data_IF_288422951575
#
_entry.id   IF_288422951575
#
_cell.length_a   1.000
_cell.length_b   1.000
_cell.length_c   1.000
_cell.angle_alpha   90.00
_cell.angle_beta   90.00
_cell.angle_gamma   90.00
#
_symmetry.space_group_name_H-M   'P 1'
#
loop_
_entity.id
_entity.type
_entity.pdbx_description
1 polymer ?
#
# COMPACT_ATOMS: atom_id res chain seq x y z
N UNK A 1 -9.89 -4.65 -8.24
CA UNK A 1 -10.05 -6.19 -7.11
C UNK A 1 -8.91 -7.34 -7.81
N UNK A 2 -8.91 -8.38 -7.90
CA UNK A 2 -8.56 -9.48 -8.46
C UNK A 2 -9.41 -10.50 -8.25
N UNK A 3 -10.26 -10.59 -9.27
CA UNK A 3 -11.74 -11.75 -8.96
C UNK A 3 -11.55 -12.70 -8.26
N UNK A 4 -10.48 -13.34 -8.08
CA UNK A 4 -10.39 -14.59 -7.18
C UNK A 4 -10.70 -14.14 -5.92
N UNK A 5 -9.58 -12.95 -5.29
CA UNK A 5 -9.69 -12.35 -4.24
C UNK A 5 -11.11 -11.90 -3.48
N UNK A 6 -11.63 -11.13 -4.38
CA UNK A 6 -12.95 -10.78 -4.37
C UNK A 6 -14.07 -12.01 -3.81
N UNK A 7 -14.20 -12.76 -4.67
CA UNK A 7 -14.73 -14.20 -4.27
C UNK A 7 -13.92 -14.94 -3.55
N UNK A 8 -13.09 -15.08 -3.35
CA UNK A 8 -12.38 -15.78 -1.61
C UNK A 8 -13.41 -15.17 -0.14
N UNK A 9 -13.58 -13.81 -0.44
CA UNK A 9 -13.60 -12.79 0.72
C UNK A 9 -15.05 -12.98 0.69
N UNK A 10 -16.14 -13.00 -0.32
CA UNK A 10 -17.46 -13.60 -0.27
C UNK A 10 -17.72 -14.85 0.20
N UNK A 11 -17.29 -16.02 -0.06
CA UNK A 11 -17.15 -17.17 0.78
C UNK A 11 -16.66 -17.00 1.64
N UNK A 12 -16.27 -16.23 2.20
CA UNK A 12 -15.30 -16.45 3.26
C UNK A 12 -16.93 -15.96 4.61
N UNK A 13 -17.57 -14.83 3.84
CA UNK A 13 -18.83 -14.28 4.47
C UNK A 13 -20.10 -14.91 4.54
N UNK A 14 -20.23 -15.45 3.39
CA UNK A 14 -21.36 -16.58 2.85
C UNK A 14 -21.53 -17.51 4.19
N UNK A 15 -20.33 -18.22 4.80
CA UNK A 15 -20.19 -19.03 5.60
C UNK A 15 -20.21 -18.44 7.12
N UNK A 16 -20.99 -17.18 7.60
CA UNK A 16 -20.58 -16.66 8.88
C UNK A 16 -22.46 -16.23 8.80
N UNK A 17 -22.80 -16.69 10.53
CA UNK A 17 -24.38 -15.91 10.94
C UNK A 17 -23.83 -14.37 10.68
N UNK A 18 -25.07 -14.36 10.00
CA UNK A 18 -25.36 -12.59 9.67
C UNK A 18 -25.50 -11.71 10.76
N UNK A 19 -26.06 -12.20 11.93
CA UNK A 19 -25.99 -11.33 13.51
C UNK A 19 -24.03 -11.53 13.87
N UNK A 20 -23.74 -12.21 13.52
CA UNK A 20 -22.13 -12.36 14.04
C UNK A 20 -21.44 -10.93 13.49
N UNK A 21 -21.20 -11.63 11.85
CA UNK A 21 -20.99 -10.50 10.85
C UNK A 21 -21.12 -9.55 11.39
N UNK A 22 -22.57 -9.01 11.61
CA UNK A 22 -22.82 -7.20 11.59
C UNK A 22 -22.31 -7.08 13.33
N UNK A 23 -22.48 -7.83 14.29
CA UNK A 23 -21.81 -7.56 15.58
C UNK A 23 -20.15 -7.23 15.66
N UNK A 24 -19.61 -7.94 14.83
CA UNK A 24 -18.03 -7.84 14.56
C UNK A 24 -17.58 -6.83 13.49
N UNK A 25 -18.70 -5.81 12.69
CA UNK A 25 -18.71 -5.12 12.28
C UNK A 25 -18.53 -3.99 12.77
N UNK A 26 -19.68 -3.70 13.63
CA UNK A 26 -19.86 -2.68 14.38
C UNK A 26 -19.23 -2.36 15.98
N UNK A 27 -18.46 -3.30 15.74
CA UNK A 27 -17.03 -3.25 16.81
C UNK A 27 -16.06 -2.53 16.71
N UNK A 28 -15.82 -3.36 14.71
CA UNK A 28 -15.13 -2.57 13.95
C UNK A 28 -14.86 -0.93 13.60
N UNK A 29 -16.25 -0.55 13.61
CA UNK A 29 -16.32 0.42 13.28
C UNK A 29 -16.62 1.37 14.79
N UNK A 30 -17.08 0.82 15.88
CA UNK A 30 -16.69 1.54 17.44
C UNK A 30 -15.20 1.64 17.45
N UNK A 31 -13.94 0.98 17.55
CA UNK A 31 -12.84 1.29 17.94
C UNK A 31 -12.20 1.87 16.77
N UNK A 32 -12.73 2.34 15.31
CA UNK A 32 -11.95 3.36 14.43
C UNK A 32 -12.02 4.59 14.49
N UNK A 33 -13.54 4.88 15.45
CA UNK A 33 -13.96 6.55 15.41
C UNK A 33 -13.40 7.12 17.16
N UNK A 34 -12.59 6.03 17.65
CA UNK A 34 -12.09 6.54 18.99
C UNK A 34 -10.27 5.87 19.15
N UNK A 35 -9.71 6.77 19.70
CA UNK A 35 -8.81 6.50 20.90
C UNK A 35 -8.75 5.18 21.62
N UNK A 36 -8.33 4.20 20.75
CA UNK A 36 -8.26 2.78 21.72
C UNK A 36 -7.08 2.47 22.41
N UNK A 37 -8.23 1.72 23.64
CA UNK A 37 -7.05 1.95 24.47
C UNK A 37 -6.21 0.65 24.63
N UNK A 38 -4.66 0.64 25.12
CA UNK A 38 -3.92 -0.91 24.41
C UNK A 38 -4.74 -2.15 25.11
N UNK A 39 -5.33 -2.68 25.46
CA UNK A 39 -5.52 -4.03 26.26
C UNK A 39 -6.10 -5.01 25.56
N UNK A 40 -7.08 -5.08 25.10
CA UNK A 40 -7.76 -5.82 24.11
C UNK A 40 -7.22 -6.35 22.66
N UNK A 41 -7.02 -7.42 22.35
CA UNK A 41 -6.76 -7.88 20.83
C UNK A 41 -8.32 -7.76 19.98
N UNK A 42 -8.26 -6.70 19.06
CA UNK A 42 -9.21 -6.24 18.20
C UNK A 42 -9.61 -7.77 17.69
N UNK A 43 -8.69 -8.64 17.19
CA UNK A 43 -9.03 -10.10 16.30
C UNK A 43 -9.06 -10.85 17.54
N UNK A 44 -10.39 -11.44 18.00
CA UNK A 44 -10.15 -12.25 18.93
C UNK A 44 -10.67 -13.80 18.89
N UNK A 45 -11.87 -13.75 17.89
CA UNK A 45 -12.39 -14.77 17.02
C UNK A 45 -12.34 -14.81 15.24
N UNK A 46 -12.94 -15.75 14.43
CA UNK A 46 -12.59 -16.35 13.57
C UNK A 46 -13.98 -15.02 12.50
N UNK A 47 -14.94 -14.69 13.30
CA UNK A 47 -15.93 -13.56 12.86
C UNK A 47 -15.06 -12.18 12.56
N UNK A 48 -14.74 -12.06 13.85
CA UNK A 48 -13.75 -10.62 13.95
C UNK A 48 -12.82 -10.24 12.85
N UNK A 49 -12.06 -12.18 12.92
CA UNK A 49 -11.02 -11.85 11.36
C UNK A 49 -11.38 -11.62 10.48
N UNK A 50 -12.61 -12.24 10.17
CA UNK A 50 -13.25 -12.47 8.65
C UNK A 50 -13.71 -10.82 8.32
N UNK A 51 -14.99 -10.03 9.62
CA UNK A 51 -15.22 -9.07 9.31
C UNK A 51 -14.30 -7.75 8.92
N UNK A 52 -12.91 -8.19 9.67
CA UNK A 52 -11.61 -7.25 9.23
C UNK A 52 -11.35 -7.13 7.88
N UNK A 53 -11.03 -8.69 7.41
CA UNK A 53 -10.34 -9.12 5.95
C UNK A 53 -11.57 -8.46 5.52
N UNK A 54 -12.60 -9.00 5.25
CA UNK A 54 -13.57 -8.22 4.05
C UNK A 54 -13.97 -6.90 3.94
N UNK A 55 -13.68 -5.86 5.05
CA UNK A 55 -13.47 -4.83 5.67
C UNK A 55 -12.43 -3.68 4.80
N UNK A 56 -10.97 -4.17 5.36
CA UNK A 56 -9.66 -4.00 5.21
C UNK A 56 -8.76 -4.21 4.33
N UNK A 57 -8.74 -5.67 3.78
CA UNK A 57 -8.05 -6.43 2.90
C UNK A 57 -8.16 -5.75 1.33
N UNK A 58 -9.81 -5.20 1.04
CA UNK A 58 -9.53 -4.66 0.05
C UNK A 58 -8.70 -3.22 -0.64
N UNK A 59 -9.31 -2.73 0.76
CA UNK A 59 -8.35 -1.34 0.16
C UNK A 59 -6.92 -1.51 0.67
N UNK A 60 -6.18 -2.23 1.40
CA UNK A 60 -4.83 -2.38 1.70
C UNK A 60 -4.54 -3.08 0.55
N UNK A 61 -5.35 -4.35 -0.52
CA UNK A 61 -4.92 -4.60 -1.60
C UNK A 61 -4.83 -3.45 -2.80
N UNK A 62 -5.76 -2.34 -2.64
CA UNK A 62 -5.14 -1.51 -4.02
C UNK A 62 -4.31 -0.42 -3.68
N UNK A 63 -4.29 -0.32 -2.46
CA UNK A 63 -2.92 0.76 -2.33
C UNK A 63 -1.62 -0.21 -2.24
N UNK A 64 -1.61 -1.13 -2.04
CA UNK A 64 -0.15 -2.24 -2.08
C UNK A 64 -0.13 -2.17 -3.51
N UNK A 65 -1.13 -2.27 -4.52
CA UNK A 65 -1.35 -2.67 -6.02
C UNK A 65 -0.99 -1.40 -6.89
N UNK A 66 -1.16 0.04 -6.04
CA UNK A 66 -1.24 0.93 -7.06
C UNK A 66 0.64 1.14 -6.35
N UNK A 67 1.08 1.09 -4.96
CA UNK A 67 2.81 1.29 -5.01
C UNK A 67 3.72 0.28 -6.09
N UNK A 68 3.06 -1.32 -5.94
CA UNK A 68 3.62 -2.22 -6.71
C UNK A 68 3.56 -1.75 -8.17
N UNK A 69 2.75 -1.01 -8.90
CA UNK A 69 2.64 -0.88 -9.99
C UNK A 69 3.45 0.31 -10.90
N UNK A 70 3.78 1.55 -9.18
CA UNK A 70 4.35 2.43 -9.96
C UNK A 70 5.94 1.88 -10.01
N UNK A 71 5.99 0.38 -8.94
CA UNK A 71 7.63 0.27 -8.54
C UNK A 71 7.81 -0.37 -9.83
N UNK A 72 6.82 -1.55 -10.47
CA UNK A 72 7.25 -2.73 -11.28
C UNK A 72 7.59 -1.27 -12.77
N UNK A 73 6.84 -0.20 -12.68
CA UNK A 73 7.13 0.93 -13.89
C UNK A 73 8.28 1.51 -13.87
N UNK A 74 8.89 1.67 -12.44
CA UNK A 74 10.03 2.47 -12.52
C UNK A 74 11.35 1.18 -12.09
N UNK A 75 11.22 0.19 -11.63
CA UNK A 75 12.05 -0.77 -12.16
C UNK A 75 11.89 -1.91 -13.56
N UNK A 76 11.90 -1.80 -14.54
CA UNK A 76 11.70 -2.48 -16.01
C UNK A 76 12.13 -3.70 -16.06
N UNK A 77 11.88 -4.62 -16.04
CA UNK A 77 12.36 -6.46 -16.23
C UNK A 77 12.59 -7.15 -14.79
N UNK A 78 12.46 -6.18 -13.36
CA UNK A 78 12.53 -6.75 -12.45
C UNK A 78 11.57 -7.81 -11.95
N UNK A 79 11.37 -8.73 -11.79
CA UNK A 79 10.45 -9.57 -11.01
C UNK A 79 10.68 -10.55 -9.93
N UNK A 80 10.18 -10.20 -8.81
CA UNK A 80 10.95 -10.99 -7.64
C UNK A 80 10.41 -12.39 -7.73
N UNK A 81 11.68 -13.35 -7.18
CA UNK A 81 11.66 -14.70 -7.48
C UNK A 81 11.17 -14.85 -5.42
N UNK A 82 11.23 -14.05 -4.85
CA UNK A 82 11.00 -14.33 -3.88
C UNK A 82 10.24 -13.14 -2.81
N UNK A 83 9.38 -13.52 -1.80
CA UNK A 83 8.50 -12.48 -1.29
C UNK A 83 8.59 -12.64 0.15
N UNK A 84 8.85 -11.71 1.06
CA UNK A 84 8.19 -11.71 2.10
C UNK A 84 7.78 -10.32 2.94
N UNK A 85 6.32 -10.64 3.40
CA UNK A 85 5.61 -9.88 4.25
C UNK A 85 5.36 -9.61 5.65
N UNK A 86 6.31 -8.35 6.18
CA UNK A 86 5.99 -8.54 7.41
C UNK A 86 5.11 -7.35 8.03
N UNK A 87 4.12 -8.20 9.09
CA UNK A 87 2.90 -7.28 9.41
C UNK A 87 1.97 -7.64 8.27
N UNK A 88 1.63 -8.88 7.63
CA UNK A 88 0.91 -9.17 6.37
C UNK A 88 -0.20 -9.15 6.66
N UNK A 89 -0.47 -9.72 8.29
CA UNK A 89 -2.06 -10.31 8.66
C UNK A 89 -2.64 -11.31 7.82
N UNK A 90 -4.21 -11.33 6.98
CA UNK A 90 -4.08 -11.61 6.34
C UNK A 90 -3.87 -12.08 4.69
N UNK A 91 -3.07 -11.10 4.35
CA UNK A 91 -1.92 -10.94 3.05
C UNK A 91 -2.10 -10.03 1.96
N UNK A 92 -3.01 -9.32 2.24
CA UNK A 92 -3.72 -8.12 1.22
C UNK A 92 -2.23 -8.04 0.06
N UNK A 93 -1.35 -7.66 0.65
CA UNK A 93 0.14 -7.07 -0.26
C UNK A 93 0.58 -8.01 -0.84
N UNK A 94 0.66 -9.91 -0.43
CA UNK A 94 0.87 -11.08 -1.03
C UNK A 94 0.13 -11.29 -2.08
N UNK A 95 -1.46 -10.75 -2.17
CA UNK A 95 -2.43 -10.74 -3.11
C UNK A 95 -1.85 -9.64 -4.36
N UNK A 96 -1.69 -8.58 -3.48
CA UNK A 96 -1.17 -7.23 -4.88
C UNK A 96 0.15 -7.40 -5.18
N UNK A 97 1.18 -8.40 -5.11
CA UNK A 97 2.68 -8.95 -5.50
C UNK A 97 1.54 -10.02 -5.88
N UNK A 98 1.42 -10.75 -6.15
CA UNK A 98 0.89 -12.02 -6.87
C UNK A 98 -0.17 -11.18 -8.13
N UNK A 99 -0.72 -10.23 -7.82
CA UNK A 99 -1.31 -9.78 -9.51
C UNK A 99 -0.67 -8.88 -10.01
N UNK A 100 0.95 -7.90 -9.31
CA UNK A 100 1.36 -7.24 -10.25
C UNK A 100 2.37 -8.00 -11.01
N UNK A 101 3.08 -8.72 -10.56
CA UNK A 101 3.75 -9.80 -11.25
C UNK A 101 3.07 -11.13 -10.93
N UNK A 102 2.48 -12.19 -12.27
CA UNK A 102 1.79 -13.48 -12.12
C UNK A 102 2.87 -14.25 -12.04
N UNK A 103 2.17 -15.58 -11.06
CA UNK A 103 3.46 -16.62 -11.14
C UNK A 103 3.33 -17.00 -9.91
N UNK A 104 4.08 -18.54 -9.59
CA UNK A 104 5.15 -18.58 -8.41
C UNK A 104 5.75 -17.75 -7.93
N UNK A 105 5.80 -17.63 -6.43
CA UNK A 105 7.29 -17.22 -5.90
C UNK A 105 7.33 -18.27 -4.24
N UNK A 106 8.59 -17.72 -3.69
CA UNK A 106 8.95 -18.46 -2.55
C UNK A 106 7.97 -16.88 -1.75
N UNK A 107 6.92 -17.42 -1.29
CA UNK A 107 6.23 -16.11 -0.15
C UNK A 107 6.27 -16.90 1.38
N UNK A 108 6.62 -15.81 2.18
CA UNK A 108 6.55 -15.80 3.87
C UNK A 108 5.89 -14.58 4.27
N UNK A 109 4.84 -14.87 4.67
CA UNK A 109 3.65 -13.56 5.49
C UNK A 109 4.26 -14.06 7.67
N UNK A 110 5.06 -12.78 7.77
CA UNK A 110 4.94 -12.94 9.31
C UNK A 110 4.08 -11.60 9.96
N UNK A 111 3.15 -12.35 10.61
CA UNK A 111 2.41 -11.07 11.71
C UNK A 111 2.44 -12.04 13.12
N UNK A 112 2.05 -10.91 14.21
CA UNK A 112 1.83 -11.59 15.24
C UNK A 112 0.64 -12.06 15.65
N UNK A 113 -0.31 -11.91 15.23
CA UNK A 113 -1.59 -12.16 15.21
C UNK A 113 -2.10 -13.93 14.75
N UNK A 114 -2.39 -15.16 15.44
CA UNK A 114 -2.19 -15.96 14.51
C UNK A 114 -3.79 -16.42 13.93
N UNK A 115 -4.84 -15.38 14.56
CA UNK A 115 -6.33 -15.78 13.89
C UNK A 115 -6.22 -14.88 12.37
N UNK A 116 -4.97 -13.86 12.34
CA UNK A 116 -5.18 -13.51 10.80
C UNK A 116 -4.01 -14.04 9.73
N UNK A 117 -3.52 -14.79 10.08
CA UNK A 117 -2.36 -15.49 9.58
C UNK A 117 -3.29 -17.17 9.33
N UNK A 118 -4.28 -17.59 10.13
CA UNK A 118 -4.70 -18.93 9.50
C UNK A 118 -5.76 -18.48 8.55
N UNK A 119 -7.04 -17.11 8.88
CA UNK A 119 -7.27 -16.52 8.18
C UNK A 119 -6.66 -16.31 6.38
N UNK A 120 -5.40 -15.91 6.52
CA UNK A 120 -4.82 -15.13 5.54
C UNK A 120 -4.51 -16.90 4.45
N UNK A 121 -3.94 -17.63 5.24
CA UNK A 121 -3.35 -19.00 4.70
C UNK A 121 -4.92 -19.68 4.30
N UNK A 122 -6.12 -19.70 4.62
CA UNK A 122 -7.36 -19.99 4.03
C UNK A 122 -8.15 -19.71 2.94
N UNK A 123 -7.61 -17.87 2.83
CA UNK A 123 -8.21 -16.86 1.95
C UNK A 123 -7.08 -17.67 0.18
N UNK A 124 -5.58 -17.37 0.74
CA UNK A 124 -4.83 -17.75 -0.19
C UNK A 124 -4.65 -18.81 -0.65
N UNK A 125 -5.22 -20.04 -0.32
CA UNK A 125 -5.60 -21.20 -0.96
C UNK A 125 -6.78 -21.23 -2.45
N UNK A 126 -6.77 -20.09 -2.40
CA UNK A 126 -7.71 -19.61 -3.84
C UNK A 126 -7.06 -19.30 -4.46
N UNK A 127 -6.05 -19.29 -4.56
CA UNK A 127 -5.01 -18.57 -5.23
C UNK A 127 -3.62 -19.74 -5.87
N UNK A 128 -3.73 -20.77 -7.26
CA UNK A 128 -3.03 -21.53 -7.11
C UNK A 128 -1.15 -20.71 -7.40
N UNK A 129 -0.83 -19.88 -7.29
CA UNK A 129 0.38 -18.76 -7.05
C UNK A 129 0.90 -18.97 -5.64
N UNK A 130 -0.25 -18.42 -4.65
CA UNK A 130 0.04 -18.45 -3.46
C UNK A 130 -0.16 -20.39 -2.35
N UNK A 131 -0.57 -21.24 -2.83
CA UNK A 131 -0.63 -22.34 -2.29
C UNK A 131 0.26 -22.40 -1.51
N UNK A 132 1.74 -22.49 -1.84
CA UNK A 132 2.67 -22.72 -0.96
C UNK A 132 3.41 -21.86 -0.37
N UNK A 133 2.54 -20.53 -0.53
CA UNK A 133 2.97 -19.12 1.19
C UNK A 133 2.74 -20.10 2.85
N UNK A 134 4.18 -19.84 3.04
CA UNK A 134 4.51 -19.86 4.34
C UNK A 134 3.92 -18.88 5.18
N UNK A 135 2.62 -19.01 6.44
CA UNK A 135 2.45 -17.78 7.43
C UNK A 135 2.58 -18.56 8.60
N UNK A 136 3.64 -17.69 9.17
CA UNK A 136 4.67 -17.96 10.44
C UNK A 136 4.48 -16.57 11.35
N UNK A 137 4.29 -16.58 12.73
CA UNK A 137 3.84 -15.99 13.89
C UNK A 137 5.42 -15.75 13.88
N UNK A 138 5.28 -14.23 14.16
CA UNK A 138 6.31 -13.65 14.62
C UNK A 138 6.04 -12.42 15.30
N UNK A 139 7.20 -11.52 16.00
CA UNK A 139 7.25 -10.43 16.85
C UNK A 139 8.01 -9.28 15.87
N UNK A 140 7.18 -8.33 16.21
CA UNK A 140 8.27 -7.28 15.47
C UNK A 140 9.06 -6.60 16.40
N UNK A 141 10.15 -6.18 16.40
CA UNK A 141 10.97 -5.37 17.44
C UNK A 141 12.52 -5.63 17.51
N UNK A 142 12.96 -5.06 18.62
CA UNK A 142 14.10 -5.35 18.78
C UNK A 142 14.84 -6.46 18.83
N UNK A 143 14.98 -7.34 17.68
CA UNK A 143 15.74 -8.93 17.54
C UNK A 143 15.03 -9.69 16.25
N UNK A 144 14.14 -8.67 15.45
CA UNK A 144 13.90 -9.12 14.35
C UNK A 144 15.01 -10.00 13.55
N UNK A 145 14.65 -10.90 13.17
CA UNK A 145 15.15 -11.25 11.69
C UNK A 145 14.83 -11.75 10.83
N UNK A 146 14.74 -11.48 9.77
CA UNK A 146 14.50 -11.77 8.07
C UNK A 146 15.25 -12.37 7.45
N UNK A 147 14.91 -13.93 7.17
CA UNK A 147 15.14 -14.04 5.70
C UNK A 147 15.38 -13.33 4.64
N UNK A 148 16.14 -13.68 3.41
CA UNK A 148 17.14 -13.05 2.42
C UNK A 148 15.33 -13.05 1.62
N UNK A 149 15.11 -12.02 1.08
CA UNK A 149 13.98 -12.10 0.18
C UNK A 149 14.51 -11.12 -1.29
N UNK A 150 13.82 -10.80 -2.54
CA UNK A 150 14.47 -10.37 -3.55
C UNK A 150 13.15 -8.79 -3.09
N UNK A 151 11.95 -8.94 -2.73
CA UNK A 151 10.91 -7.93 -2.27
C UNK A 151 10.40 -8.39 -0.79
N UNK A 152 10.66 -7.18 0.00
CA UNK A 152 10.03 -7.22 1.34
C UNK A 152 8.91 -6.28 1.19
N UNK A 153 7.88 -6.64 1.82
CA UNK A 153 6.25 -5.41 1.79
C UNK A 153 6.22 -5.25 3.35
N UNK A 154 5.76 -3.98 3.92
CA UNK A 154 5.41 -3.70 4.89
C UNK A 154 4.11 -2.76 5.02
N UNK A 155 3.20 -3.18 5.65
CA UNK A 155 1.62 -2.21 4.69
C UNK A 155 0.52 -2.22 6.41
N UNK A 156 0.79 -1.06 6.35
CA UNK A 156 -0.68 -0.40 7.83
C UNK A 156 0.11 -1.10 9.00
N UNK A 157 1.28 -1.14 9.32
CA UNK A 157 1.74 -1.84 10.68
C UNK A 157 2.75 -0.90 11.40
N UNK A 158 3.30 0.15 10.60
CA UNK A 158 4.25 1.11 11.52
C UNK A 158 3.31 2.05 12.03
N UNK A 159 1.89 1.80 12.40
CA UNK A 159 1.33 3.04 12.81
C UNK A 159 0.98 1.86 14.62
N UNK A 160 1.40 0.80 14.45
CA UNK A 160 1.04 0.11 15.85
C UNK A 160 1.90 -0.28 16.42
N UNK A 161 3.26 0.28 16.00
CA UNK A 161 4.93 0.29 17.01
C UNK A 161 5.33 0.89 17.33
N UNK A 162 5.87 1.29 18.44
CA UNK A 162 6.98 2.17 18.94
C UNK A 162 8.04 1.91 18.13
N UNK A 163 8.73 3.33 18.26
CA UNK A 163 9.19 4.40 17.53
C UNK A 163 10.78 3.49 17.17
N UNK A 164 11.14 2.71 18.17
CA UNK A 164 12.06 1.87 17.86
C UNK A 164 12.14 0.61 17.43
N UNK A 165 10.35 0.17 17.54
CA UNK A 165 10.08 -0.99 16.59
C UNK A 165 10.52 -0.75 15.03
N UNK A 166 9.67 0.46 14.53
CA UNK A 166 9.61 1.01 13.60
C UNK A 166 11.23 0.86 12.87
N UNK A 167 12.04 1.83 13.77
CA UNK A 167 13.39 1.92 13.46
C UNK A 167 13.89 0.22 13.34
N UNK A 168 13.71 -0.72 14.12
CA UNK A 168 14.22 -2.33 14.05
C UNK A 168 13.91 -2.67 12.63
N UNK A 169 12.67 -2.53 12.04
CA UNK A 169 11.88 -3.14 11.15
C UNK A 169 12.63 -2.40 10.22
N UNK A 170 12.15 -1.56 9.80
CA UNK A 170 13.05 -1.27 8.47
C UNK A 170 14.37 -1.13 8.21
N UNK A 171 15.42 -1.02 9.44
CA UNK A 171 16.57 -1.53 9.51
C UNK A 171 16.91 -3.19 8.81
N UNK A 172 16.07 -3.83 9.62
CA UNK A 172 15.90 -5.49 9.34
C UNK A 172 15.53 -5.81 8.05
N UNK A 173 14.13 -5.14 6.98
CA UNK A 173 14.03 -5.07 6.12
C UNK A 173 14.68 -4.57 4.91
N UNK A 174 15.56 -3.33 5.08
CA UNK A 174 16.63 -2.88 4.43
C UNK A 174 18.12 -4.05 4.54
N UNK A 175 18.66 -4.75 5.47
CA UNK A 175 19.04 -5.61 5.44
C UNK A 175 18.96 -7.26 4.76
N UNK A 176 17.52 -7.44 4.81
CA UNK A 176 17.21 -8.53 3.88
C UNK A 176 16.67 -8.67 2.60
N UNK A 177 16.52 -7.59 2.17
CA UNK A 177 15.99 -7.34 0.97
C UNK A 177 16.67 -6.76 -0.18
N UNK A 178 16.50 -6.63 -1.37
CA UNK A 178 16.63 -5.69 -2.71
C UNK A 178 16.26 -4.70 -3.01
N UNK A 179 14.49 -5.33 -2.61
CA UNK A 179 13.65 -4.12 -2.66
C UNK A 179 12.46 -4.15 -1.66
N UNK A 180 12.23 -2.72 -1.30
CA UNK A 180 11.47 -3.28 -0.13
C UNK A 180 10.47 -2.05 -0.39
N UNK A 181 9.04 -2.31 -0.38
CA UNK A 181 7.79 -1.27 -0.73
C UNK A 181 7.12 -1.01 0.93
N UNK A 182 6.87 0.07 1.08
CA UNK A 182 6.64 0.56 2.42
C UNK A 182 5.00 1.45 2.76
N UNK A 183 3.91 0.95 2.62
CA UNK A 183 2.78 1.37 2.59
C UNK A 183 1.71 1.83 4.06
N UNK A 184 1.60 2.83 4.33
CA UNK A 184 1.12 3.67 5.43
C UNK A 184 -0.62 4.26 4.82
N UNK A 185 -1.31 4.25 5.83
CA UNK A 185 -2.48 5.41 6.13
C UNK A 185 -1.91 6.89 5.50
N UNK A 186 -2.46 7.19 4.37
CA UNK A 186 -2.10 8.92 3.42
C UNK A 186 -3.09 9.85 4.53
N UNK A 187 -2.72 9.43 5.85
CA UNK A 187 -2.69 10.45 7.01
C UNK A 187 -1.29 11.27 7.61
N UNK A 188 -1.43 12.61 8.26
CA UNK A 188 0.02 13.29 8.59
C UNK A 188 0.89 12.38 9.25
N UNK A 189 0.40 11.85 10.09
CA UNK A 189 1.06 10.57 11.05
C UNK A 189 1.63 9.33 10.20
N UNK A 190 0.81 8.77 9.13
CA UNK A 190 1.49 7.96 8.21
C UNK A 190 2.39 8.88 7.12
N UNK A 191 2.62 9.64 6.41
CA UNK A 191 3.00 10.18 6.07
C UNK A 191 4.98 10.39 6.60
N UNK A 192 4.63 10.75 7.88
CA UNK A 192 5.75 11.09 8.29
C UNK A 192 6.62 9.70 9.11
N UNK A 193 5.92 8.62 9.10
CA UNK A 193 6.45 7.20 9.51
C UNK A 193 7.00 6.96 7.36
N UNK A 194 6.30 6.90 6.66
CA UNK A 194 6.96 6.75 5.68
C UNK A 194 8.68 7.59 4.86
N UNK A 195 8.38 8.87 5.25
CA UNK A 195 9.52 9.49 5.18
C UNK A 195 10.47 9.16 5.94
N UNK A 196 10.51 8.74 7.40
CA UNK A 196 11.23 8.37 8.39
C UNK A 196 11.71 6.88 8.05
N UNK A 197 11.29 5.78 7.65
CA UNK A 197 11.20 5.14 6.40
C UNK A 197 11.70 5.14 4.97
N UNK A 198 11.80 6.10 4.50
CA UNK A 198 12.66 6.12 3.42
C UNK A 198 13.69 6.52 3.89
N UNK A 199 13.88 7.46 4.09
CA UNK A 199 15.16 8.53 4.78
C UNK A 199 15.98 7.27 4.71
N UNK A 200 15.61 6.43 6.09
CA UNK A 200 16.65 5.42 6.96
C UNK A 200 17.13 3.98 5.29
N UNK A 201 15.94 3.88 4.43
CA UNK A 201 16.56 3.11 3.23
C UNK A 201 17.59 3.46 2.29
N UNK A 202 17.22 5.20 2.63
CA UNK A 202 18.85 5.77 1.35
C UNK A 202 19.92 5.77 2.30
N UNK A 203 19.96 6.04 3.50
CA UNK A 203 21.04 5.62 4.25
C UNK A 203 21.54 4.29 3.99
N UNK A 204 20.63 3.28 4.58
CA UNK A 204 20.91 1.97 3.83
C UNK A 204 21.59 1.89 2.48
N UNK A 205 21.41 2.65 1.88
CA UNK A 205 22.00 2.21 0.22
C UNK A 205 21.18 2.15 -0.85
N UNK A 206 20.01 2.38 -0.44
CA UNK A 206 18.60 2.17 -1.55
C UNK A 206 18.82 3.27 -2.02
N UNK A 207 18.00 3.28 -3.31
CA UNK A 207 17.66 4.01 -4.06
C UNK A 207 15.83 4.38 -4.48
N UNK A 208 15.01 5.17 -4.35
CA UNK A 208 13.67 5.29 -4.56
C UNK A 208 13.77 5.00 -5.46
N UNK A 209 12.82 4.33 -6.00
CA UNK A 209 11.94 4.22 -7.61
C UNK A 209 10.66 4.86 -7.37
N UNK A 210 9.83 4.62 -6.57
CA UNK A 210 8.70 5.84 -6.19
C UNK A 210 8.33 5.81 -5.09
N UNK A 211 7.73 6.74 -4.69
CA UNK A 211 6.54 7.77 -5.74
C UNK A 211 7.82 8.86 -6.20
N UNK A 212 8.69 9.16 -5.13
CA UNK A 212 9.50 10.36 -5.17
C UNK A 212 10.18 10.05 -6.70
N UNK A 213 10.24 11.02 -7.25
CA UNK A 213 10.98 11.19 -8.32
C UNK A 213 12.88 11.14 -8.54
N UNK A 214 13.35 11.78 -7.04
CA UNK A 214 14.79 11.47 -6.53
C UNK A 214 14.88 10.57 -5.06
N UNK A 215 15.95 10.51 -4.51
CA UNK A 215 16.48 10.26 -3.44
C UNK A 215 17.12 11.19 -2.29
N UNK A 216 17.02 12.47 -2.73
CA UNK A 216 17.45 13.87 -2.10
C UNK A 216 16.31 13.31 -0.74
N UNK A 217 16.46 14.93 -0.13
CA UNK A 217 15.47 15.34 1.52
C UNK A 217 14.31 15.90 0.55
N UNK A 218 12.86 14.87 1.11
CA UNK A 218 11.65 15.51 0.82
C UNK A 218 11.36 17.07 0.86
N UNK A 219 11.25 17.92 -0.84
CA UNK A 219 10.67 19.21 -0.21
C UNK A 219 9.41 19.54 0.15
N UNK A 220 8.66 18.56 0.78
CA UNK A 220 7.29 18.63 1.49
C UNK A 220 7.97 19.07 3.34
N UNK A 221 7.42 20.44 3.50
CA UNK A 221 8.22 21.18 4.61
C UNK A 221 6.85 20.22 5.66
N UNK A 222 7.96 19.72 6.75
CA UNK A 222 7.28 18.76 7.87
C UNK A 222 6.37 19.49 8.96
N UNK A 223 5.18 19.37 8.95
CA UNK A 223 3.90 19.88 9.71
C UNK A 223 3.22 20.67 8.82
N UNK A 224 3.31 21.20 7.73
CA UNK A 224 2.76 22.24 6.94
C UNK A 224 2.18 21.57 6.23
N UNK A 225 2.54 19.95 5.28
CA UNK A 225 1.29 19.49 4.05
C UNK A 225 2.30 18.00 4.28
N UNK A 226 1.30 16.92 3.83
CA UNK A 226 1.75 15.80 3.83
C UNK A 226 1.43 14.93 2.02
N UNK A 227 2.94 14.21 1.48
CA UNK A 227 2.27 13.20 0.26
C UNK A 227 1.84 12.04 0.82
N UNK A 228 0.55 12.11 -0.13
CA UNK A 228 -0.36 10.95 -0.32
C UNK A 228 -0.98 10.69 -1.58
N UNK A 229 -1.38 9.66 -1.48
CA UNK A 229 -2.59 9.37 -3.10
C UNK A 229 -3.83 8.73 -2.32
N UNK A 230 -4.51 8.36 -3.44
CA UNK A 230 -5.71 7.71 -3.42
C UNK A 230 -5.97 6.41 -4.31
N UNK A 231 -6.13 5.24 -3.71
CA UNK A 231 -6.81 4.34 -4.22
C UNK A 231 -8.00 3.49 -4.61
N UNK A 232 -9.43 3.46 -5.38
CA UNK A 232 -10.85 3.36 -5.78
C UNK A 232 -10.89 1.88 -5.02
N UNK A 233 -11.48 1.98 -4.25
CA UNK A 233 -11.95 0.54 -3.27
C UNK A 233 -13.63 0.22 -4.12
N UNK A 234 -13.91 -0.94 -4.80
CA UNK A 234 -14.67 -1.41 -5.01
C UNK A 234 -15.55 -1.82 -4.06
N UNK A 235 -16.60 -1.57 -3.50
CA UNK A 235 -17.68 -1.76 -2.18
C UNK A 235 -18.47 -3.12 -2.70
N UNK A 236 -18.09 -4.25 -1.78
CA UNK A 236 -19.16 -5.20 -1.60
C UNK A 236 -20.43 -4.82 -0.84
N UNK A 237 -21.15 -5.90 -1.76
CA UNK A 237 -23.09 -5.75 -0.78
C UNK A 237 -22.55 -5.90 0.81
N UNK A 238 -21.74 -6.24 1.76
CA UNK A 238 -21.57 -6.25 2.47
C UNK A 238 -20.84 -4.94 3.22
N UNK A 239 -19.93 -4.65 2.29
CA UNK A 239 -19.29 -2.62 2.68
C UNK A 239 -20.62 -2.03 2.43
N UNK A 240 -21.67 -2.22 1.73
CA UNK A 240 -22.65 -1.09 1.58
C UNK A 240 -23.27 -1.42 2.87
N UNK A 241 -23.68 -2.27 3.49
CA UNK A 241 -24.37 -2.66 4.68
C UNK A 241 -23.68 -2.13 5.93
N UNK A 242 -22.71 -2.38 5.64
CA UNK A 242 -21.37 -1.70 7.02
C UNK A 242 -21.19 -0.65 6.98
N UNK A 243 -21.15 -0.12 5.80
CA UNK A 243 -20.67 1.63 6.17
C UNK A 243 -21.87 2.32 5.55
N UNK A 244 -23.10 1.99 5.81
CA UNK A 244 -24.00 3.04 5.63
C UNK A 244 -24.22 3.67 4.13
N UNK A 245 -23.46 3.68 3.34
CA UNK A 245 -22.89 4.56 2.19
C UNK A 245 -23.35 3.71 0.64
N UNK A 246 -24.43 4.80 0.36
CA UNK A 246 -24.84 4.61 -1.12
C UNK A 246 -24.14 4.02 -2.38
N UNK A 247 -22.71 5.02 -2.47
CA UNK A 247 -21.97 5.00 -3.40
C UNK A 247 -21.48 3.24 -3.45
N UNK A 248 -21.02 2.85 -4.70
CA UNK A 248 -20.30 1.57 -5.03
C UNK A 248 -19.36 1.51 -4.90
N UNK A 249 -18.35 3.02 -4.52
CA UNK A 249 -16.62 3.00 -4.58
C UNK A 249 -16.57 3.42 -3.11
N UNK A 250 -15.00 3.63 -2.44
CA UNK A 250 -14.48 4.15 -1.39
C UNK A 250 -12.75 4.29 -2.25
N UNK A 251 -12.93 5.94 -1.24
CA UNK A 251 -10.97 6.02 -1.99
C UNK A 251 -10.60 5.71 -0.93
N UNK A 252 -9.45 4.84 -0.93
CA UNK A 252 -8.28 4.43 0.06
C UNK A 252 -7.56 5.26 -0.07
N UNK A 253 -7.22 6.75 0.86
CA UNK A 253 -6.22 7.25 1.13
C UNK A 253 -4.99 6.56 1.58
N UNK A 254 -3.68 6.67 0.88
CA UNK A 254 -2.08 5.83 1.45
C UNK A 254 -1.26 7.36 1.16
N UNK A 255 -0.32 7.00 1.95
CA UNK A 255 1.45 7.12 1.37
C UNK A 255 1.97 5.83 1.59
N UNK A 256 3.29 5.84 0.58
CA UNK A 256 3.97 4.96 0.20
C UNK A 256 5.28 5.22 0.13
N UNK A 257 6.37 4.71 -0.14
CA UNK A 257 7.95 4.30 -0.66
C UNK A 257 8.36 3.22 -1.18
N UNK A 258 8.49 3.11 -2.70
CA UNK A 258 9.15 1.52 -2.98
C UNK A 258 11.04 2.08 -3.02
N UNK A 259 11.81 1.22 -2.60
CA UNK A 259 13.38 1.07 -2.57
C UNK A 259 13.69 0.55 -2.78
N UNK A 260 14.98 0.42 -4.04
CA UNK A 260 15.28 -0.76 -4.75
C UNK A 260 17.00 -0.46 -4.80
N UNK A 261 17.80 -1.73 -4.46
CA UNK A 261 19.34 -2.05 -5.12
C UNK A 261 19.00 -2.47 -6.79
N UNK A 262 18.33 -2.36 -6.99
CA UNK A 262 18.36 -2.50 -9.12
C UNK A 262 18.84 -1.40 -9.15
N UNK A 263 18.26 -1.44 -10.63
CA UNK A 263 18.46 -0.04 -11.42
C UNK A 263 17.43 0.29 -11.70
N UNK A 264 17.06 1.64 -11.34
CA UNK A 264 15.51 2.18 -11.55
C UNK A 264 15.82 3.52 -12.14
N UNK A 265 14.80 3.54 -13.00
CA UNK A 265 14.36 4.68 -13.71
C UNK A 265 13.00 5.42 -12.95
N UNK A 266 13.34 6.45 -11.88
CA UNK A 266 12.25 6.96 -11.40
C UNK A 266 11.35 7.95 -12.58
N UNK A 267 10.18 8.22 -12.31
CA UNK A 267 9.16 8.82 -13.27
C UNK A 267 10.05 10.51 -13.16
N UNK A 268 10.09 11.08 -14.12
CA UNK A 268 10.65 12.68 -13.95
C UNK A 268 9.82 13.45 -13.47
N UNK A 269 8.99 13.76 -12.76
CA UNK A 269 7.87 14.26 -11.84
C UNK A 269 7.00 13.21 -11.61
N UNK A 270 6.02 13.72 -10.84
CA UNK A 270 5.22 12.85 -10.20
C UNK A 270 3.85 13.68 -9.71
N UNK A 271 2.58 13.59 -9.99
CA UNK A 271 1.45 14.14 -9.70
C UNK A 271 1.21 14.10 -8.60
N UNK A 272 1.40 15.16 -7.15
CA UNK A 272 1.50 14.76 -5.77
C UNK A 272 0.04 15.22 -5.47
N UNK A 273 -1.13 15.35 -6.34
CA UNK A 273 -2.51 15.90 -5.95
C UNK A 273 -3.18 16.07 -7.04
N UNK A 274 -4.66 15.73 -6.43
CA UNK A 274 -5.43 15.90 -7.89
C UNK A 274 -5.38 17.06 -8.77
N UNK A 275 -5.29 16.76 -10.19
CA UNK A 275 -4.86 17.39 -11.77
C UNK A 275 -6.28 18.68 -11.16
N UNK A 276 -6.30 19.84 -11.72
CA UNK A 276 -7.34 21.18 -11.45
C UNK A 276 -7.96 21.56 -13.30
N UNK A 277 -8.59 20.74 -13.38
CA UNK A 277 -9.14 21.11 -14.37
C UNK A 277 -10.07 22.21 -14.41
N UNK A 278 -9.19 23.20 -15.80
CA UNK A 278 -9.95 24.63 -15.68
C UNK A 278 -10.26 24.70 -16.92
N UNK A 279 -11.09 26.07 -17.25
CA UNK A 279 -11.32 25.90 -18.75
C UNK A 279 -10.27 26.47 -19.46
N UNK A 280 -9.96 25.73 -20.45
CA UNK A 280 -8.68 25.35 -21.31
C UNK A 280 -7.29 25.06 -20.82
N UNK A 281 -7.55 24.95 -19.27
CA UNK A 281 -6.02 24.44 -18.36
C UNK A 281 -6.49 23.54 -17.66
N UNK A 282 -5.41 22.88 -17.26
CA UNK A 282 -4.63 22.48 -16.52
C UNK A 282 -3.94 22.26 -15.74
N UNK A 283 -3.56 22.38 -13.96
CA UNK A 283 -2.88 22.63 -13.00
C UNK A 283 -2.69 21.57 -12.48
N UNK A 284 -1.31 21.13 -12.58
CA UNK A 284 -0.99 20.44 -11.65
C UNK A 284 -0.05 20.39 -10.82
N UNK A 285 0.49 19.99 -9.36
CA UNK A 285 1.10 19.85 -8.25
C UNK A 285 2.40 18.93 -9.10
N UNK A 286 3.39 19.06 -9.14
CA UNK A 286 4.65 17.97 -9.02
C UNK A 286 5.61 18.11 -7.97
N UNK A 287 5.90 17.31 -8.02
CA UNK A 287 7.52 16.81 -7.46
C UNK A 287 8.33 16.43 -8.34
N UNK A 288 9.53 16.78 -8.69
CA UNK A 288 10.08 16.81 -9.57
C UNK A 288 11.35 16.27 -9.29
N UNK A 289 12.28 15.77 -9.89
CA UNK A 289 13.69 15.08 -10.00
C UNK A 289 14.61 16.25 -9.34
N UNK A 290 14.69 17.20 -9.75
CA UNK A 290 15.25 18.70 -9.27
C UNK A 290 15.02 18.40 -7.98
N UNK A 291 14.21 18.01 -7.09
CA UNK A 291 14.30 18.07 -5.38
C UNK A 291 13.03 19.19 -5.05
N UNK A 292 12.19 19.46 -6.16
CA UNK A 292 11.47 20.52 -6.15
C UNK A 292 9.78 20.40 -6.17
N UNK A 293 9.01 21.31 -5.29
CA UNK A 293 7.82 21.01 -5.33
C UNK A 293 7.24 22.16 -6.67
N UNK A 294 6.38 21.87 -7.70
CA UNK A 294 6.39 22.72 -8.57
C UNK A 294 4.85 22.42 -8.81
N UNK A 295 4.31 23.86 -9.47
CA UNK A 295 2.95 24.18 -10.03
C UNK A 295 3.18 24.17 -11.36
N UNK A 296 2.71 23.32 -12.25
CA UNK A 296 3.13 23.89 -13.56
C UNK A 296 1.31 23.89 -14.22
N UNK A 297 1.55 24.63 -15.23
CA UNK A 297 0.03 24.73 -15.71
C UNK A 297 -0.09 24.70 -17.61
N UNK A 298 -0.62 23.63 -17.39
CA UNK A 298 -0.62 22.85 -18.87
C UNK A 298 -2.29 23.52 -19.75
N UNK A 299 -2.00 24.37 -20.88
CA UNK A 299 -3.13 24.38 -21.75
C UNK A 299 -2.87 24.51 -23.22
N UNK A 300 -4.32 24.11 -24.06
CA UNK A 300 -4.78 23.93 -25.12
C UNK A 300 -3.65 24.39 -25.83
N UNK A 301 -2.81 25.48 -25.96
CA UNK A 301 -1.52 25.51 -26.53
C UNK A 301 -0.62 24.44 -27.09
N UNK A 302 -0.45 23.53 -25.87
CA UNK A 302 0.41 22.57 -25.60
C UNK A 302 -0.62 20.84 -26.10
N UNK A 303 -1.14 21.19 -27.09
CA UNK A 303 -1.79 19.96 -27.71
C UNK A 303 -2.09 18.71 -27.16
N UNK A 304 -1.36 18.03 -27.82
CA UNK A 304 -1.47 16.13 -26.91
C UNK A 304 -1.06 16.17 -25.58
N UNK A 305 -0.09 17.06 -24.74
CA UNK A 305 0.13 17.49 -23.57
C UNK A 305 -0.90 17.93 -22.46
N UNK A 306 -1.85 18.31 -23.34
CA UNK A 306 -2.87 19.04 -22.64
C UNK A 306 -4.14 18.29 -22.65
N UNK A 307 -4.14 17.35 -23.61
CA UNK A 307 -5.09 15.74 -23.66
C UNK A 307 -4.52 14.99 -22.34
N UNK A 308 -3.49 14.59 -22.34
CA UNK A 308 -2.68 14.16 -21.41
C UNK A 308 -3.21 14.64 -19.59
N UNK A 309 -2.83 15.80 -19.95
CA UNK A 309 -3.01 16.42 -18.54
C UNK A 309 -4.44 16.19 -17.98
N UNK A 310 -5.73 16.47 -19.04
CA UNK A 310 -7.01 16.20 -18.54
C UNK A 310 -7.23 14.94 -17.93
N UNK A 311 -6.19 13.54 -18.46
CA UNK A 311 -6.14 12.19 -17.97
C UNK A 311 -5.42 11.69 -17.04
N UNK A 312 -4.51 12.99 -16.48
CA UNK A 312 -3.91 12.58 -15.22
C UNK A 312 -4.53 12.25 -14.04
N UNK A 313 -3.98 11.19 -12.79
CA UNK A 313 -4.57 10.87 -12.03
C UNK A 313 -3.15 11.70 -10.63
N UNK A 314 -3.84 11.71 -9.77
CA UNK A 314 -2.98 11.37 -8.85
C UNK A 314 -2.09 10.66 -8.21
N UNK A 315 -0.99 10.74 -8.64
CA UNK A 315 0.47 9.74 -8.33
C UNK A 315 0.56 9.49 -9.90
N UNK A 316 0.35 10.23 -10.52
CA UNK A 316 0.71 9.96 -12.42
C UNK A 316 2.23 10.07 -12.39
N UNK A 317 2.75 9.74 -13.14
CA UNK A 317 4.21 10.12 -13.61
C UNK A 317 3.99 10.86 -14.58
N UNK A 318 4.85 12.22 -14.45
CA UNK A 318 4.81 13.46 -15.34
C UNK A 318 5.68 14.21 -16.07
N UNK A 319 5.94 14.18 -17.29
CA UNK A 319 4.75 13.98 -17.95
C UNK A 319 4.45 12.13 -18.46
N UNK A 320 3.46 11.93 -19.53
CA UNK A 320 3.53 10.65 -19.73
C UNK A 320 4.72 10.26 -20.50
N UNK A 321 5.15 8.90 -20.38
CA UNK A 321 6.19 7.98 -21.54
C UNK A 321 5.27 9.14 -23.29
N UNK A 322 6.48 8.99 -23.63
CA UNK A 322 6.08 9.29 -25.47
C UNK A 322 5.55 10.65 -25.95
N UNK A 323 5.45 11.84 -24.81
CA UNK A 323 4.63 13.20 -25.04
C UNK A 323 5.85 13.88 -24.81
N UNK A 324 6.99 13.39 -24.80
CA UNK A 324 8.25 14.14 -25.47
C UNK A 324 8.09 14.90 -26.67
N UNK A 325 7.22 15.42 -27.26
CA UNK A 325 7.67 16.35 -28.74
C UNK A 325 7.99 18.01 -28.38
#
# INVERSE_FOLDING_TARGET
MNDPLRTALAELLDGLPSKEVAAAVDRLIANYRGDTPTDAPILRDRADVAAYAAYRMPATFEAVRSALAAFADAVPGATPGSHLDVGGGTGAATWAVTATWPGGRDVTVLDWAEPALALGRQIAAANPALRNARWQRARIGAGLTLDPADLVTVSYVLNELSAADRTALVDAAAGAAQSVVIVEAGTPAGYARVIEARDRLIEAGFRIAAPCPHSAACPIEPGRDWCHFSARVGRSSLHRQVKGGSLAYEDEKFSYVAATRLPAEPAPARVVRRPQIRKGQVLLDLCEAEEQLRRATVTKRHGDLYKAARDAEWGDAWPPAGSAS
#
